data_IF_901546940726
#
_entry.id   IF_901546940726
#
_cell.length_a   1.000
_cell.length_b   1.000
_cell.length_c   1.000
_cell.angle_alpha   90.00
_cell.angle_beta   90.00
_cell.angle_gamma   90.00
#
_symmetry.space_group_name_H-M   'P 1'
#
loop_
_entity.id
_entity.type
_entity.pdbx_description
1 polymer ?
#
# COMPACT_ATOMS: atom_id res chain seq x y z
N UNK A 1 -10.74 -4.03 17.96
CA UNK A 1 -9.64 -2.89 18.73
C UNK A 1 -9.84 -1.51 18.45
N UNK A 2 -10.78 -0.77 19.65
CA UNK A 2 -10.85 0.55 19.34
C UNK A 2 -9.63 1.22 19.05
N UNK A 3 -9.60 2.31 18.27
CA UNK A 3 -8.20 3.13 18.02
C UNK A 3 -8.42 4.25 19.32
N UNK A 4 -7.52 4.83 19.57
CA UNK A 4 -7.54 5.66 20.47
C UNK A 4 -7.77 7.06 20.35
N UNK A 5 -7.94 8.21 20.59
CA UNK A 5 -9.00 9.15 20.39
C UNK A 5 -7.28 10.28 19.38
N UNK A 6 -6.37 9.96 20.06
CA UNK A 6 -4.97 10.94 19.47
C UNK A 6 -4.57 9.92 18.01
N UNK A 7 -4.92 9.07 17.43
CA UNK A 7 -5.09 7.84 16.56
C UNK A 7 -6.00 8.58 15.28
N UNK A 8 -7.02 8.55 16.20
CA UNK A 8 -8.17 9.38 15.12
C UNK A 8 -8.23 10.61 14.98
N UNK A 9 -7.63 11.93 15.76
CA UNK A 9 -7.48 12.95 15.07
C UNK A 9 -6.23 12.81 14.05
N UNK A 10 -5.18 11.86 14.21
CA UNK A 10 -4.10 11.94 13.23
C UNK A 10 -4.46 11.05 11.83
N UNK A 11 -5.30 10.76 12.20
CA UNK A 11 -6.34 9.86 10.93
C UNK A 11 -7.01 11.13 10.02
N UNK A 12 -8.10 11.41 10.78
CA UNK A 12 -8.48 12.77 10.36
C UNK A 12 -8.15 14.16 9.79
N UNK A 13 -6.34 14.55 10.18
CA UNK A 13 -5.35 14.68 9.93
C UNK A 13 -5.08 14.73 8.73
N UNK A 14 -4.38 13.40 8.43
CA UNK A 14 -4.10 12.70 6.92
C UNK A 14 -4.78 13.25 6.19
N UNK A 15 -5.98 12.35 6.33
CA UNK A 15 -7.04 12.31 5.27
C UNK A 15 -7.16 13.66 4.97
N UNK A 16 -7.62 14.49 5.28
CA UNK A 16 -7.51 16.16 5.20
C UNK A 16 -6.86 16.82 4.42
N UNK A 17 -5.61 16.35 4.89
CA UNK A 17 -4.19 16.67 3.81
C UNK A 17 -4.30 16.15 2.65
N UNK A 18 -3.99 14.92 2.71
CA UNK A 18 -4.09 14.11 1.11
C UNK A 18 -5.38 14.66 0.44
N UNK A 19 -6.37 14.89 0.38
CA UNK A 19 -7.21 15.15 -0.12
C UNK A 19 -7.05 16.76 -0.55
N UNK A 20 -6.52 17.90 0.34
CA UNK A 20 -6.29 19.25 -0.10
C UNK A 20 -5.29 19.29 -0.82
N UNK A 21 -4.01 18.39 -0.29
CA UNK A 21 -2.76 18.38 -1.71
C UNK A 21 -3.07 17.79 -3.04
N UNK A 22 -4.36 16.76 -3.44
CA UNK A 22 -5.11 16.07 -4.71
C UNK A 22 -5.47 17.39 -5.30
N UNK A 23 -6.38 18.37 -4.48
CA UNK A 23 -6.86 19.62 -5.06
C UNK A 23 -5.94 20.40 -5.61
N UNK A 24 -4.93 20.53 -4.71
CA UNK A 24 -4.30 22.02 -5.08
C UNK A 24 -3.10 21.41 -6.20
N UNK A 25 -2.88 20.07 -5.99
CA UNK A 25 -1.63 19.64 -7.32
C UNK A 25 -2.35 19.04 -8.48
N UNK A 26 -3.51 18.69 -8.65
CA UNK A 26 -4.06 17.83 -9.61
C UNK A 26 -4.06 18.70 -10.78
N UNK A 27 -3.12 17.53 -11.78
CA UNK A 27 -3.02 18.08 -13.30
C UNK A 27 -3.87 17.24 -13.82
N UNK A 28 -4.82 17.54 -14.78
CA UNK A 28 -5.98 17.24 -15.55
C UNK A 28 -5.17 16.49 -16.65
N UNK A 29 -4.82 15.30 -16.80
CA UNK A 29 -4.80 14.71 -17.93
C UNK A 29 -4.39 15.51 -18.93
N UNK A 30 -3.19 15.69 -19.97
CA UNK A 30 -3.11 16.35 -20.75
C UNK A 30 -3.80 15.79 -22.39
N UNK A 31 -5.08 15.23 -22.33
CA UNK A 31 -5.29 13.89 -23.74
C UNK A 31 -6.62 15.36 -24.63
N UNK A 32 -6.32 15.40 -25.64
CA UNK A 32 -7.40 15.61 -26.51
C UNK A 32 -8.15 14.35 -26.34
N UNK A 33 -9.43 14.39 -25.50
CA UNK A 33 -10.75 13.65 -25.68
C UNK A 33 -11.89 14.28 -25.90
N UNK A 34 -11.77 14.19 -27.71
CA UNK A 34 -12.72 14.80 -28.03
C UNK A 34 -13.96 13.63 -28.00
N UNK A 35 -13.79 12.98 -27.81
CA UNK A 35 -15.39 11.73 -27.75
C UNK A 35 -15.61 12.10 -26.52
N UNK A 36 -14.83 11.41 -25.61
CA UNK A 36 -15.12 12.34 -24.25
C UNK A 36 -16.32 13.35 -24.02
N UNK A 37 -15.22 13.93 -24.37
CA UNK A 37 -15.66 15.52 -24.02
C UNK A 37 -17.34 16.25 -24.92
N UNK A 38 -17.54 15.30 -26.24
CA UNK A 38 -18.53 15.25 -26.74
C UNK A 38 -19.40 14.50 -26.00
N UNK A 39 -19.39 13.83 -25.17
CA UNK A 39 -20.57 12.26 -24.91
C UNK A 39 -20.41 13.12 -23.47
N UNK A 40 -19.82 13.93 -22.65
CA UNK A 40 -20.07 14.05 -21.06
C UNK A 40 -20.24 15.40 -20.93
N UNK A 41 -19.46 16.86 -22.00
CA UNK A 41 -18.94 17.72 -21.49
C UNK A 41 -18.05 17.86 -20.78
N UNK A 42 -17.26 18.57 -20.76
CA UNK A 42 -16.30 19.84 -20.22
C UNK A 42 -16.09 19.29 -18.86
N UNK A 43 -17.48 19.54 -17.88
CA UNK A 43 -17.83 19.43 -16.48
C UNK A 43 -17.26 18.53 -16.27
N UNK A 44 -17.84 17.11 -16.38
CA UNK A 44 -18.96 16.09 -16.31
C UNK A 44 -17.23 15.19 -16.34
N UNK A 45 -16.69 15.45 -17.81
CA UNK A 45 -15.00 15.04 -18.09
C UNK A 45 -13.77 15.50 -16.45
N UNK A 46 -14.21 16.59 -16.32
CA UNK A 46 -12.78 17.07 -15.32
C UNK A 46 -13.30 16.52 -13.61
N UNK A 47 -14.60 16.38 -13.95
CA UNK A 47 -15.32 15.53 -12.26
C UNK A 47 -14.62 14.22 -12.31
N UNK A 48 -14.91 13.88 -13.79
CA UNK A 48 -14.45 11.85 -14.04
C UNK A 48 -13.04 11.90 -13.54
N UNK A 49 -12.37 12.27 -14.38
CA UNK A 49 -11.16 12.54 -14.51
C UNK A 49 -10.52 12.42 -12.93
N UNK A 50 -10.87 13.81 -12.57
CA UNK A 50 -10.57 13.73 -10.30
C UNK A 50 -10.50 12.75 -9.85
N UNK A 51 -12.36 12.41 -10.14
CA UNK A 51 -12.48 10.97 -9.34
C UNK A 51 -11.91 9.59 -9.85
N UNK A 52 -11.06 9.18 -11.08
CA UNK A 52 -10.43 8.44 -11.87
C UNK A 52 -8.85 8.40 -11.07
N UNK A 53 -8.40 9.54 -11.24
CA UNK A 53 -6.55 9.87 -10.30
C UNK A 53 -7.18 9.56 -8.92
N UNK A 54 -7.96 9.79 -8.20
CA UNK A 54 -8.28 9.76 -6.49
C UNK A 54 -8.14 8.33 -6.86
N UNK A 55 -8.79 7.41 -7.62
CA UNK A 55 -9.47 5.84 -7.24
C UNK A 55 -7.87 5.13 -7.51
N UNK A 56 -7.28 5.79 -8.39
CA UNK A 56 -5.98 5.02 -9.24
C UNK A 56 -4.96 5.27 -7.64
N UNK A 57 -4.61 6.52 -7.25
CA UNK A 57 -3.79 6.68 -6.05
C UNK A 57 -4.39 6.66 -4.85
N UNK A 58 -5.40 6.04 -4.29
CA UNK A 58 -6.14 6.14 -3.44
C UNK A 58 -5.23 5.11 -1.82
N UNK A 59 -4.78 3.96 -2.78
CA UNK A 59 -3.93 3.35 -1.55
C UNK A 59 -2.17 3.93 -1.59
N UNK A 60 -1.74 4.71 -2.31
CA UNK A 60 -0.19 5.31 -1.84
C UNK A 60 -0.89 6.40 -1.33
N UNK A 61 -1.70 7.36 -1.73
CA UNK A 61 -1.57 8.70 -0.99
C UNK A 61 -3.06 8.80 -0.11
N UNK A 62 -3.55 7.55 0.45
CA UNK A 62 -4.42 7.85 1.13
C UNK A 62 -4.22 6.81 2.40
N UNK A 63 -4.17 5.13 1.91
CA UNK A 63 -4.55 4.23 3.08
C UNK A 63 -2.90 3.98 3.33
N UNK A 64 -1.78 3.85 2.80
CA UNK A 64 -0.91 3.64 3.41
C UNK A 64 -0.22 4.95 4.40
N UNK A 65 -0.19 6.45 4.13
CA UNK A 65 -0.43 7.46 5.18
C UNK A 65 -1.31 6.71 6.44
N UNK A 66 -2.31 6.42 6.66
CA UNK A 66 -3.69 6.15 7.65
C UNK A 66 -2.94 4.95 7.95
N UNK A 67 -2.44 4.29 7.41
CA UNK A 67 -1.74 2.26 8.23
C UNK A 67 -0.62 2.90 8.85
N UNK A 68 0.54 3.87 8.28
CA UNK A 68 1.39 4.15 8.92
C UNK A 68 0.86 5.11 10.34
N UNK A 69 0.03 5.99 10.44
CA UNK A 69 -0.12 6.72 11.99
C UNK A 69 -1.07 5.75 12.22
N UNK A 70 -2.00 4.37 12.24
CA UNK A 70 -2.12 3.67 13.03
C UNK A 70 -1.08 2.86 13.74
N UNK A 71 0.11 2.55 12.64
CA UNK A 71 1.23 1.33 13.08
C UNK A 71 2.16 2.23 14.03
N UNK A 72 2.22 3.30 13.93
CA UNK A 72 2.77 4.33 15.00
C UNK A 72 3.09 4.13 16.24
N UNK A 73 1.66 3.88 16.85
CA UNK A 73 1.24 3.99 18.63
C UNK A 73 1.09 1.96 18.55
N UNK A 74 1.49 1.21 17.78
CA UNK A 74 1.70 -0.48 18.13
C UNK A 74 3.06 -0.78 18.09
N UNK A 75 3.78 0.06 16.82
CA UNK A 75 5.11 -0.40 16.72
C UNK A 75 6.47 0.52 16.76
N UNK A 76 7.43 -0.27 17.24
CA UNK A 76 8.75 1.07 17.55
C UNK A 76 9.05 1.58 16.18
N UNK A 77 8.63 1.12 15.26
CA UNK A 77 9.04 1.67 13.89
C UNK A 77 7.93 1.51 12.61
N UNK A 78 7.54 2.33 11.98
CA UNK A 78 6.05 2.38 10.71
C UNK A 78 7.10 3.45 9.79
N UNK A 79 7.21 2.64 8.59
CA UNK A 79 7.78 3.33 7.96
C UNK A 79 7.28 3.18 6.38
N UNK A 80 6.36 4.49 5.61
CA UNK A 80 5.75 4.09 3.93
C UNK A 80 7.46 4.03 3.14
N UNK A 81 7.06 3.64 1.63
CA UNK A 81 7.74 3.61 0.56
C UNK A 81 9.12 2.78 0.70
N UNK A 82 8.58 1.59 1.63
CA UNK A 82 10.00 0.57 2.01
C UNK A 82 10.49 -0.13 0.31
N UNK A 83 10.97 0.60 0.20
CA UNK A 83 12.26 -0.60 -1.32
C UNK A 83 12.76 -1.87 -0.75
N UNK A 84 11.93 -2.84 -1.13
CA UNK A 84 12.43 -4.28 -1.41
C UNK A 84 13.74 -3.97 -2.01
N UNK A 85 14.55 -4.54 -1.17
CA UNK A 85 15.65 -4.55 -1.43
C UNK A 85 16.06 -5.65 -3.02
N UNK A 86 17.18 -5.28 -3.79
CA UNK A 86 17.30 -5.92 -4.95
C UNK A 86 18.14 -7.59 -4.76
N UNK A 87 18.49 -7.76 -3.08
CA UNK A 87 19.09 -9.18 -2.84
C UNK A 87 18.34 -9.92 -1.94
N UNK A 88 18.34 -11.02 -2.22
CA UNK A 88 17.56 -12.27 -1.45
C UNK A 88 19.03 -13.26 -0.91
N UNK A 89 19.06 -13.66 0.17
CA UNK A 89 20.22 -14.09 0.49
C UNK A 89 19.96 -15.52 0.67
N UNK A 90 21.53 -16.07 0.01
CA UNK A 90 21.34 -17.78 0.04
C UNK A 90 20.60 -18.70 0.92
N UNK A 91 20.43 -18.01 1.85
CA UNK A 91 20.20 -18.71 3.25
C UNK A 91 18.78 -18.85 2.92
N UNK A 92 18.09 -17.65 3.08
CA UNK A 92 16.57 -17.06 2.89
C UNK A 92 15.99 -17.97 1.57
N UNK A 93 16.86 -18.10 0.59
CA UNK A 93 16.36 -18.76 -0.65
C UNK A 93 16.48 -20.15 -0.47
N UNK A 94 17.18 -21.25 0.20
CA UNK A 94 17.48 -22.32 0.67
C UNK A 94 16.35 -22.63 1.59
N UNK A 95 15.74 -21.68 2.24
CA UNK A 95 14.73 -21.94 3.20
C UNK A 95 13.25 -21.90 2.58
N UNK A 96 13.02 -20.82 1.79
CA UNK A 96 11.91 -20.76 1.22
C UNK A 96 11.80 -21.61 -0.23
N UNK A 97 12.95 -22.46 -0.49
CA UNK A 97 12.44 -23.51 -1.49
C UNK A 97 11.84 -24.55 -0.80
N UNK A 98 12.45 -25.08 0.77
CA UNK A 98 12.34 -26.04 1.52
C UNK A 98 10.85 -26.33 1.78
N UNK A 99 10.19 -24.65 2.14
CA UNK A 99 8.98 -24.73 1.88
C UNK A 99 8.47 -25.08 0.89
N UNK A 100 8.32 -24.77 0.09
CA UNK A 100 7.81 -24.90 -1.72
C UNK A 100 7.85 -26.29 -1.57
N UNK A 101 8.99 -26.89 -1.39
CA UNK A 101 9.05 -28.14 -1.37
C UNK A 101 8.29 -28.76 -1.16
N UNK A 102 8.23 -29.09 0.52
CA UNK A 102 7.40 -29.49 1.30
C UNK A 102 6.12 -29.47 1.00
N UNK A 103 5.21 -28.27 0.66
CA UNK A 103 4.33 -27.84 0.79
C UNK A 103 3.32 -28.63 -0.99
N UNK A 104 4.37 -28.93 -1.37
CA UNK A 104 4.25 -29.36 -2.93
C UNK A 104 4.20 -31.17 -2.99
N UNK A 105 5.28 -31.39 -1.75
CA UNK A 105 5.26 -32.96 -1.64
C UNK A 105 3.86 -33.08 -0.75
N UNK A 106 3.39 -32.45 0.06
CA UNK A 106 2.39 -32.27 0.60
C UNK A 106 2.93 -33.19 1.94
N UNK A 107 4.35 -33.16 2.50
CA UNK A 107 4.85 -33.57 3.52
C UNK A 107 4.49 -32.51 4.35
N UNK A 108 4.28 -31.07 4.56
CA UNK A 108 4.01 -30.25 5.43
C UNK A 108 2.82 -29.48 4.90
N UNK A 109 1.66 -28.64 6.05
CA UNK A 109 0.43 -28.51 5.77
C UNK A 109 0.50 -26.62 5.70
N UNK A 110 0.55 -26.05 5.07
CA UNK A 110 0.75 -24.49 5.22
C UNK A 110 0.31 -23.86 6.79
N UNK A 111 1.82 -23.25 7.02
CA UNK A 111 1.65 -22.49 8.46
C UNK A 111 2.37 -21.10 8.22
N UNK A 112 1.57 -20.45 7.96
CA UNK A 112 2.19 -18.94 7.90
C UNK A 112 2.86 -18.53 9.08
N UNK A 113 2.50 -18.98 10.00
CA UNK A 113 3.74 -17.99 11.19
C UNK A 113 4.49 -18.95 11.41
N UNK A 114 4.67 -20.51 11.48
CA UNK A 114 6.12 -20.78 11.60
C UNK A 114 7.20 -20.85 10.42
N UNK A 115 6.65 -20.28 8.77
CA UNK A 115 7.22 -20.44 7.43
C UNK A 115 7.40 -18.92 7.40
N UNK A 116 6.94 -17.66 8.33
CA UNK A 116 7.78 -16.43 8.86
C UNK A 116 8.90 -16.43 9.08
N UNK A 117 8.53 -16.85 10.56
CA UNK A 117 9.79 -17.54 11.62
C UNK A 117 11.11 -17.96 10.94
N UNK A 118 11.19 -19.28 10.10
CA UNK A 118 11.94 -19.81 9.70
C UNK A 118 12.66 -18.67 8.68
N UNK A 119 11.78 -18.14 8.04
CA UNK A 119 12.85 -17.49 7.37
C UNK A 119 13.13 -16.28 7.64
N UNK A 120 12.39 -15.73 8.65
CA UNK A 120 13.18 -14.28 9.63
C UNK A 120 14.81 -15.03 10.82
N UNK A 121 14.79 -16.41 10.43
CA UNK A 121 16.01 -16.46 11.63
C UNK A 121 16.99 -16.61 10.45
N UNK A 122 17.17 -17.01 9.03
CA UNK A 122 18.01 -17.12 8.21
C UNK A 122 18.37 -15.49 7.34
N UNK A 123 17.65 -14.55 7.41
CA UNK A 123 17.47 -12.95 7.34
C UNK A 123 18.05 -12.44 7.64
N UNK A 124 18.67 -12.76 8.53
CA UNK A 124 19.76 -11.87 9.86
C UNK A 124 21.43 -11.96 9.06
N UNK A 125 21.68 -12.94 8.06
CA UNK A 125 23.04 -12.79 7.34
C UNK A 125 22.75 -12.51 5.88
#
# INVERSE_FOLDING_TARGET
MALSKEQTDGVEAVLKTSIRNKFQNYEPEPASMPFHTRLLGKDRLALYSFIHSLNTNFGSSVFEPVALEIAKANFKLAKAQIVAGDKISSGAQIVIQKIIDGLTTANTNPNKTKEIEAIKQVCQK
#
